data_IF_740847541826
#
_entry.id   IF_740847541826
#
_cell.length_a   1.000
_cell.length_b   1.000
_cell.length_c   1.000
_cell.angle_alpha   90.00
_cell.angle_beta   90.00
_cell.angle_gamma   90.00
#
_symmetry.space_group_name_H-M   'P 1'
#
loop_
_entity.id
_entity.type
_entity.pdbx_description
1 polymer ?
#
# COMPACT_ATOMS: atom_id res chain seq x y z
N UNK A 1 -16.06 -19.71 30.84
CA UNK A 1 -14.91 -19.55 29.98
C UNK A 1 -14.69 -18.13 29.33
N UNK A 2 -13.79 -17.53 29.46
CA UNK A 2 -13.40 -16.03 28.76
C UNK A 2 -12.90 -16.60 27.71
N UNK A 3 -13.33 -16.27 26.24
CA UNK A 3 -12.73 -15.60 25.09
C UNK A 3 -13.21 -14.14 24.57
N UNK A 4 -11.99 -14.18 23.98
CA UNK A 4 -11.84 -12.99 22.77
C UNK A 4 -12.27 -12.85 22.00
N UNK A 5 -13.34 -12.14 21.28
CA UNK A 5 -14.30 -12.13 20.49
C UNK A 5 -13.01 -11.79 18.97
N UNK A 6 -13.83 -12.03 17.89
CA UNK A 6 -12.66 -11.84 16.66
C UNK A 6 -12.22 -10.31 16.47
N UNK A 7 -13.18 -9.31 16.92
CA UNK A 7 -12.79 -8.06 16.35
C UNK A 7 -11.95 -7.72 17.83
N UNK A 8 -12.37 -8.00 19.09
CA UNK A 8 -11.25 -7.74 19.72
C UNK A 8 -10.15 -8.33 19.89
N UNK A 9 -9.59 -9.21 18.95
CA UNK A 9 -7.90 -9.86 18.43
C UNK A 9 -7.96 -9.47 17.77
N UNK A 10 -8.79 -8.92 16.41
CA UNK A 10 -8.44 -8.51 15.24
C UNK A 10 -7.96 -6.48 15.39
N UNK A 11 -8.51 -5.80 16.45
CA UNK A 11 -8.31 -4.49 16.42
C UNK A 11 -6.61 -4.39 17.64
N UNK A 12 -6.25 -5.41 18.07
CA UNK A 12 -5.39 -5.62 18.67
C UNK A 12 -3.55 -6.01 17.35
N UNK A 13 -4.06 -6.42 16.23
CA UNK A 13 -3.41 -6.43 15.09
C UNK A 13 -2.87 -5.53 14.45
N UNK A 14 -1.73 -5.51 14.27
CA UNK A 14 -1.27 -4.90 13.42
C UNK A 14 -0.41 -5.78 11.81
N UNK A 15 -0.45 -4.79 10.90
CA UNK A 15 -0.61 -5.26 9.72
C UNK A 15 0.19 -4.21 8.62
N UNK A 16 0.94 -4.72 8.45
CA UNK A 16 1.60 -3.52 7.32
C UNK A 16 1.23 -4.38 5.81
N UNK A 17 1.08 -3.28 4.51
CA UNK A 17 0.36 -3.88 3.51
C UNK A 17 1.67 -3.20 2.23
N UNK A 18 1.41 -3.72 1.46
CA UNK A 18 2.18 -3.83 0.22
C UNK A 18 1.59 -4.03 -1.11
N UNK A 19 1.39 -3.07 -1.78
CA UNK A 19 1.02 -3.11 -2.87
C UNK A 19 1.68 -3.17 -4.18
N UNK A 20 1.54 -4.36 -4.73
CA UNK A 20 1.97 -4.19 -6.37
C UNK A 20 1.42 -3.76 -7.65
N UNK A 21 1.69 -2.88 -8.33
CA UNK A 21 0.49 -2.68 -9.52
C UNK A 21 1.56 -1.78 -10.44
N UNK A 22 0.20 -1.49 -11.11
CA UNK A 22 0.71 -0.80 -12.55
C UNK A 22 0.34 0.83 -12.38
N UNK A 23 1.22 1.44 -12.80
CA UNK A 23 0.51 2.80 -13.29
C UNK A 23 0.81 4.08 -14.45
N UNK A 24 -0.07 4.20 -15.33
CA UNK A 24 0.41 5.21 -16.12
C UNK A 24 0.92 6.07 -16.25
N UNK A 25 0.38 6.46 -14.90
CA UNK A 25 0.41 8.11 -14.82
C UNK A 25 2.19 8.44 -13.64
N UNK A 26 2.92 7.66 -14.00
CA UNK A 26 4.36 7.73 -13.00
C UNK A 26 4.33 7.65 -11.76
N UNK A 27 5.06 7.73 -11.08
CA UNK A 27 5.32 7.23 -9.68
C UNK A 27 5.05 8.93 -8.92
N UNK A 28 5.60 9.87 -9.43
CA UNK A 28 5.78 11.06 -8.29
C UNK A 28 3.79 11.41 -8.59
N UNK A 29 3.50 11.35 -9.62
CA UNK A 29 1.80 11.70 -9.69
C UNK A 29 0.74 10.75 -8.89
N UNK A 30 1.35 9.44 -8.94
CA UNK A 30 1.04 8.22 -8.65
C UNK A 30 0.59 8.34 -6.88
N UNK A 31 1.80 8.63 -6.79
CA UNK A 31 1.93 8.99 -5.02
C UNK A 31 1.18 10.26 -4.28
N UNK A 32 1.43 11.42 -5.34
CA UNK A 32 0.14 12.64 -4.74
C UNK A 32 -1.06 12.28 -4.88
N UNK A 33 -1.41 11.59 -6.12
CA UNK A 33 -2.47 11.00 -5.49
C UNK A 33 -3.54 10.27 -4.79
N UNK A 34 -2.57 9.30 -4.78
CA UNK A 34 -2.83 8.24 -3.35
C UNK A 34 -2.53 8.63 -1.91
N UNK A 35 -2.03 9.52 -1.69
CA UNK A 35 -1.25 10.53 -0.85
C UNK A 35 -3.00 11.39 -0.54
N UNK A 36 -2.92 11.75 -1.70
CA UNK A 36 -4.38 12.63 -1.51
C UNK A 36 -5.64 11.68 -0.41
N UNK A 37 -5.94 10.81 -1.59
CA UNK A 37 -6.82 10.06 -1.29
C UNK A 37 -6.86 9.27 0.10
N UNK A 38 -5.91 8.71 0.23
CA UNK A 38 -5.61 8.17 1.77
C UNK A 38 -5.08 8.97 3.26
N UNK A 39 -5.15 10.27 2.80
CA UNK A 39 -5.14 11.20 3.82
C UNK A 39 -3.42 11.06 4.60
N UNK A 40 -2.26 10.48 3.67
CA UNK A 40 -1.21 9.57 4.48
C UNK A 40 -0.08 10.53 3.53
N UNK A 41 0.67 10.88 3.80
CA UNK A 41 2.10 11.12 3.16
C UNK A 41 2.93 10.16 2.88
N UNK A 42 3.06 10.10 1.08
CA UNK A 42 3.69 9.09 0.29
C UNK A 42 4.97 9.81 -0.01
N UNK A 43 6.28 9.02 0.62
CA UNK A 43 7.44 8.94 0.30
C UNK A 43 8.09 8.48 -1.51
N UNK A 44 8.22 8.87 -2.22
CA UNK A 44 8.40 8.94 -3.64
C UNK A 44 10.00 8.46 -3.29
N UNK A 45 10.47 7.02 -3.41
CA UNK A 45 11.57 6.65 -3.24
C UNK A 45 12.24 6.25 -4.68
N UNK A 46 13.68 6.65 -5.18
CA UNK A 46 14.28 6.23 -6.29
C UNK A 46 14.57 5.16 -6.90
N UNK A 47 14.97 4.19 -5.84
CA UNK A 47 15.13 2.98 -6.12
C UNK A 47 14.80 1.92 -5.23
N UNK A 48 14.57 0.35 -5.62
CA UNK A 48 13.38 -0.34 -4.96
C UNK A 48 14.51 -0.60 -3.97
N UNK A 49 13.52 -1.39 -2.77
CA UNK A 49 13.88 -1.80 -1.88
C UNK A 49 14.96 -0.69 -1.16
N UNK A 50 13.96 0.47 -0.59
CA UNK A 50 15.17 1.32 -0.20
C UNK A 50 14.86 0.77 1.48
N UNK A 51 16.05 1.64 2.12
CA UNK A 51 16.00 1.70 3.52
C UNK A 51 15.22 2.24 4.29
N UNK A 52 14.09 3.32 3.65
CA UNK A 52 13.55 3.90 4.43
C UNK A 52 12.08 2.80 5.13
N UNK A 53 11.71 2.72 6.32
CA UNK A 53 10.63 2.27 6.95
C UNK A 53 9.29 3.25 7.00
N UNK A 54 8.70 2.55 5.99
CA UNK A 54 7.63 3.63 6.83
C UNK A 54 7.03 2.87 7.73
N UNK A 55 6.08 4.11 8.61
CA UNK A 55 5.50 3.72 9.53
C UNK A 55 3.55 4.12 9.42
N UNK A 56 2.71 4.33 10.19
CA UNK A 56 1.10 4.65 10.03
C UNK A 56 0.79 5.73 9.80
N UNK A 57 1.75 6.63 9.37
CA UNK A 57 1.50 8.37 8.97
C UNK A 57 2.55 8.10 7.39
N UNK A 58 3.23 7.71 7.49
CA UNK A 58 4.16 7.90 6.62
C UNK A 58 4.38 6.73 5.28
N UNK A 59 4.09 6.36 4.36
CA UNK A 59 3.98 5.32 3.21
C UNK A 59 5.24 5.69 2.61
N UNK A 60 5.94 4.60 1.37
CA UNK A 60 6.72 4.79 0.51
C UNK A 60 6.39 4.09 -0.49
N UNK A 61 6.42 4.91 -1.61
CA UNK A 61 6.32 4.20 -3.11
C UNK A 61 7.45 3.90 -4.02
N UNK A 62 7.87 3.05 -4.62
CA UNK A 62 9.02 2.61 -4.84
C UNK A 62 8.90 2.60 -6.23
N UNK A 63 10.08 2.53 -7.09
CA UNK A 63 9.74 1.52 -8.60
C UNK A 63 10.11 0.16 -8.21
N UNK A 64 9.50 -0.92 -9.13
CA UNK A 64 9.71 -2.40 -8.90
C UNK A 64 10.09 -2.39 -10.77
N UNK A 65 11.55 -2.73 -10.35
CA UNK A 65 12.11 -3.08 -12.45
C UNK A 65 12.20 -4.25 -12.77
N UNK A 66 11.70 -5.16 -12.32
CA UNK A 66 11.39 -6.54 -12.59
C UNK A 66 10.00 -6.31 -13.36
N UNK A 67 9.18 -5.35 -13.26
CA UNK A 67 8.49 -5.94 -14.37
C UNK A 67 7.91 -4.75 -15.26
N UNK A 68 9.15 -3.85 -15.75
CA UNK A 68 9.12 -3.07 -16.20
C UNK A 68 8.96 -1.43 -15.86
N UNK A 69 8.95 -0.38 -16.66
CA UNK A 69 9.06 1.07 -16.00
C UNK A 69 7.51 1.70 -15.30
N UNK A 70 6.40 0.61 -15.42
CA UNK A 70 5.54 1.44 -14.69
C UNK A 70 4.45 0.75 -13.66
N UNK A 71 5.59 -0.44 -13.57
CA UNK A 71 5.46 -1.15 -11.94
C UNK A 71 5.65 -0.40 -10.75
N UNK A 72 5.33 -0.12 -9.74
CA UNK A 72 5.80 0.29 -8.84
C UNK A 72 5.13 -0.23 -7.28
N UNK A 73 5.56 -0.63 -6.24
CA UNK A 73 5.03 -0.73 -4.90
C UNK A 73 4.74 0.05 -3.80
N UNK A 74 3.68 -0.05 -3.68
CA UNK A 74 3.68 1.09 -2.20
C UNK A 74 3.52 0.27 -0.98
N UNK A 75 4.18 0.40 0.19
CA UNK A 75 4.65 -0.08 1.07
C UNK A 75 3.70 0.94 2.48
N UNK A 76 3.03 0.50 3.18
CA UNK A 76 2.43 1.01 4.50
C UNK A 76 3.22 0.54 5.71
N UNK A 77 3.60 1.22 6.85
CA UNK A 77 3.61 0.52 7.70
C UNK A 77 2.27 -0.05 9.01
N UNK A 78 2.98 -0.51 9.90
CA UNK A 78 1.73 -1.33 10.39
C UNK A 78 0.64 -1.01 10.71
N UNK A 79 -0.30 -1.00 10.57
CA UNK A 79 -1.56 -0.55 10.70
C UNK A 79 -2.67 -1.34 11.53
N UNK A 80 -3.80 -1.28 11.93
CA UNK A 80 -4.83 -1.92 12.71
C UNK A 80 -5.54 -2.28 11.65
N UNK A 81 -6.16 -3.48 12.32
CA UNK A 81 -6.84 -4.07 11.17
C UNK A 81 -7.80 -3.67 10.83
N UNK A 82 -9.00 -2.40 11.18
CA UNK A 82 -9.49 -1.34 10.45
C UNK A 82 -8.99 -0.98 9.15
N UNK A 83 -7.98 0.23 9.45
CA UNK A 83 -7.31 0.82 8.79
C UNK A 83 -6.96 0.22 7.47
N UNK A 84 -6.40 -1.06 7.89
CA UNK A 84 -5.43 -1.92 6.72
C UNK A 84 -6.60 -2.25 5.66
N UNK A 85 -7.77 -2.70 6.22
CA UNK A 85 -8.90 -2.86 5.36
C UNK A 85 -9.37 -1.69 4.62
N UNK A 86 -9.43 -0.89 5.40
CA UNK A 86 -10.00 0.39 4.40
C UNK A 86 -8.79 0.97 3.40
N UNK A 87 -7.86 0.88 3.71
CA UNK A 87 -6.43 0.90 2.84
C UNK A 87 -6.41 0.28 1.46
N UNK A 88 -7.13 -1.28 1.98
CA UNK A 88 -6.95 -2.34 0.76
C UNK A 88 -7.91 -1.74 -0.44
N UNK A 89 -9.22 -1.41 0.25
CA UNK A 89 -10.33 -1.09 -0.26
C UNK A 89 -10.34 -0.07 -1.45
N UNK A 90 -9.35 1.20 -0.48
CA UNK A 90 -9.13 2.64 -1.62
C UNK A 90 -7.97 2.54 -2.78
N UNK A 91 -6.84 1.80 -2.00
CA UNK A 91 -5.52 1.76 -3.18
C UNK A 91 -6.36 0.61 -4.54
N UNK A 92 -7.31 -0.59 -4.18
CA UNK A 92 -7.84 -1.12 -5.18
C UNK A 92 -8.77 -0.31 -5.98
N UNK A 93 -9.59 0.14 -5.38
CA UNK A 93 -10.62 0.95 -6.74
C UNK A 93 -9.88 2.11 -7.16
N UNK A 94 -8.56 2.40 -6.54
CA UNK A 94 -7.50 3.62 -7.64
C UNK A 94 -7.16 2.99 -8.33
N UNK A 95 -6.55 1.63 -8.19
CA UNK A 95 -5.67 0.71 -9.30
C UNK A 95 -6.64 0.45 -10.21
N UNK A 96 -8.20 0.11 -10.30
CA UNK A 96 -9.03 -0.22 -11.11
C UNK A 96 -9.61 0.89 -12.23
N UNK A 97 -9.56 2.25 -11.57
CA UNK A 97 -9.51 3.26 -12.36
C UNK A 97 -8.40 4.16 -12.64
N UNK A 98 -7.52 4.07 -12.38
CA UNK A 98 -6.68 4.81 -12.63
C UNK A 98 -5.09 3.59 -13.35
N UNK A 99 -5.34 2.52 -12.68
CA UNK A 99 -3.83 1.33 -12.94
C UNK A 99 -4.64 0.90 -13.78
N UNK A 100 -3.64 -0.45 -14.00
CA UNK A 100 -4.18 -1.74 -14.88
C UNK A 100 -3.47 -2.90 -14.12
N UNK A 101 -4.26 -3.97 -14.27
CA UNK A 101 -3.67 -4.99 -13.64
C UNK A 101 -2.88 -6.43 -14.67
N UNK A 102 -2.42 -7.20 -14.30
CA UNK A 102 -1.91 -8.28 -14.96
C UNK A 102 -1.34 -9.51 -13.70
N UNK A 103 -0.70 -10.55 -14.30
CA UNK A 103 -0.49 -11.39 -13.32
C UNK A 103 0.94 -11.05 -12.42
N UNK A 104 1.10 -9.58 -12.64
CA UNK A 104 2.05 -9.13 -11.64
C UNK A 104 1.24 -8.80 -10.43
N UNK A 105 0.18 -8.01 -10.28
CA UNK A 105 -0.25 -7.01 -9.49
C UNK A 105 -0.69 -8.29 -8.61
N UNK A 106 -0.57 -7.36 -7.11
CA UNK A 106 -0.61 -8.16 -5.93
C UNK A 106 -0.58 -7.44 -4.63
N UNK A 107 -1.16 -7.96 -3.46
CA UNK A 107 -1.29 -7.46 -2.31
C UNK A 107 -0.74 -8.28 -1.59
N UNK A 108 0.43 -7.92 -0.44
CA UNK A 108 1.03 -8.65 0.25
C UNK A 108 0.52 -8.27 1.97
N UNK A 109 0.40 -8.84 2.78
CA UNK A 109 0.22 -8.51 4.14
C UNK A 109 1.27 -9.38 4.98
N UNK A 110 1.50 -8.53 5.45
CA UNK A 110 2.93 -8.47 6.41
C UNK A 110 2.67 -8.55 8.31
#
# INVERSE_FOLDING_TARGET
>A
MNRFNDAEILSKCKVGVEFEFYSNKGIDATAKELGALLSKKIRVETKAHSDFEPTDKIFKIEPDMSGGINLMELVTGAQDYKSARLLIIRVSQWIQEHGYTNDRTSIHLN
#
